data_IF_377481737043
#
_entry.id   IF_377481737043
#
_cell.length_a   1.000
_cell.length_b   1.000
_cell.length_c   1.000
_cell.angle_alpha   90.00
_cell.angle_beta   90.00
_cell.angle_gamma   90.00
#
_symmetry.space_group_name_H-M   'P 1'
#
loop_
_entity.id
_entity.type
_entity.pdbx_description
1 polymer ?
#
# COMPACT_ATOMS: atom_id res chain seq x y z
N UNK A 1 10.39 33.54 -22.16
CA UNK A 1 10.40 33.45 -20.39
C UNK A 1 11.47 33.64 -20.06
N UNK A 2 11.84 34.60 -19.61
CA UNK A 2 13.06 34.82 -19.04
C UNK A 2 13.48 33.54 -18.18
N UNK A 3 14.43 32.71 -17.70
CA UNK A 3 15.05 32.12 -16.74
C UNK A 3 14.74 33.04 -14.87
N UNK A 4 14.26 31.71 -14.43
CA UNK A 4 14.43 31.92 -12.74
C UNK A 4 15.26 32.79 -12.39
N UNK A 5 16.65 32.42 -12.82
CA UNK A 5 17.90 32.66 -12.43
C UNK A 5 18.42 34.25 -13.14
N UNK A 6 17.46 34.44 -14.35
CA UNK A 6 17.83 35.91 -14.58
C UNK A 6 17.02 36.97 -13.79
N UNK A 7 15.57 36.68 -13.39
CA UNK A 7 15.18 37.34 -12.40
C UNK A 7 15.67 37.87 -11.42
N UNK A 8 16.86 37.20 -10.77
CA UNK A 8 17.00 36.93 -9.69
C UNK A 8 18.85 37.82 -9.99
N UNK A 9 19.41 37.55 -10.89
CA UNK A 9 20.52 38.30 -11.07
C UNK A 9 20.87 39.67 -11.32
N UNK A 10 19.46 40.06 -13.02
CA UNK A 10 19.22 41.39 -12.35
C UNK A 10 19.06 42.71 -11.74
N UNK A 11 18.43 42.35 -10.62
CA UNK A 11 18.69 43.60 -9.57
C UNK A 11 19.36 43.92 -8.93
N UNK A 12 20.87 42.55 -8.80
CA UNK A 12 21.69 42.74 -8.15
C UNK A 12 23.02 43.37 -8.88
N UNK A 13 22.69 43.12 -10.35
CA UNK A 13 23.79 43.58 -11.56
C UNK A 13 23.22 45.13 -11.39
N UNK A 14 21.46 45.55 -11.25
CA UNK A 14 20.96 46.83 -11.40
C UNK A 14 22.11 47.74 -9.73
N UNK A 15 21.95 47.08 -9.17
CA UNK A 15 22.45 48.07 -7.85
C UNK A 15 23.86 48.13 -8.06
N UNK A 16 25.20 47.41 -8.53
CA UNK A 16 26.39 47.83 -9.07
C UNK A 16 26.36 48.51 -9.89
N UNK A 17 26.31 48.73 -11.32
CA UNK A 17 26.04 49.68 -12.54
C UNK A 17 25.16 50.84 -11.46
N UNK A 18 24.09 51.18 -10.70
CA UNK A 18 23.67 52.27 -10.33
C UNK A 18 24.48 52.99 -9.05
N UNK A 19 25.29 52.33 -8.73
CA UNK A 19 26.16 52.12 -7.64
C UNK A 19 27.41 53.09 -8.42
N UNK A 20 27.73 52.36 -10.04
CA UNK A 20 29.04 53.25 -10.49
C UNK A 20 28.86 54.28 -11.34
N UNK A 21 27.56 54.60 -11.87
CA UNK A 21 26.89 55.73 -12.49
C UNK A 21 26.55 56.99 -11.32
N UNK A 22 26.45 56.35 -9.83
CA UNK A 22 25.69 57.85 -9.03
C UNK A 22 27.15 58.32 -8.47
N UNK A 23 28.29 57.30 -8.27
CA UNK A 23 29.75 57.19 -7.61
C UNK A 23 29.12 57.11 -6.12
N UNK A 24 28.03 56.87 -5.67
CA UNK A 24 27.81 56.97 -4.03
C UNK A 24 27.34 55.31 -3.65
N UNK A 25 27.88 54.94 -3.24
CA UNK A 25 27.21 53.68 -3.01
C UNK A 25 26.42 53.55 -1.71
N UNK A 26 26.67 54.42 -0.90
CA UNK A 26 25.28 54.75 -0.21
C UNK A 26 23.92 55.05 -0.37
N UNK A 27 24.14 55.69 -1.80
CA UNK A 27 22.87 56.39 -2.11
C UNK A 27 22.09 55.25 -3.20
N UNK A 28 23.05 54.61 -3.78
CA UNK A 28 22.12 53.44 -4.55
C UNK A 28 21.72 52.35 -3.65
N UNK A 29 22.38 51.89 -2.55
CA UNK A 29 21.90 51.14 -1.93
C UNK A 29 20.17 51.74 -1.17
N UNK A 30 20.19 52.70 -0.70
CA UNK A 30 19.34 53.70 -0.62
C UNK A 30 17.95 53.96 -1.38
N UNK A 31 18.44 54.01 -3.10
CA UNK A 31 17.55 53.95 -4.11
C UNK A 31 17.34 52.19 -4.14
N UNK A 32 17.42 51.46 -4.22
CA UNK A 32 17.50 49.90 -4.30
C UNK A 32 17.10 48.81 -3.04
N UNK A 33 17.27 49.64 -1.70
CA UNK A 33 16.46 49.04 -0.36
C UNK A 33 17.68 47.89 -0.30
N UNK A 34 18.99 48.34 -0.90
CA UNK A 34 19.95 47.19 0.13
C UNK A 34 20.84 48.21 1.45
N UNK A 35 21.69 47.02 2.21
CA UNK A 35 22.61 47.31 2.69
C UNK A 35 23.47 47.56 2.12
N UNK A 36 24.34 48.05 2.69
CA UNK A 36 26.13 48.53 2.28
C UNK A 36 26.73 47.36 1.88
N UNK A 37 26.78 46.24 3.14
CA UNK A 37 27.12 45.27 3.53
C UNK A 37 26.92 43.81 2.50
N UNK A 38 25.41 43.79 1.81
CA UNK A 38 24.69 43.36 0.66
C UNK A 38 25.39 43.79 -0.33
N UNK A 39 25.54 45.26 -0.76
CA UNK A 39 26.10 45.71 -2.00
C UNK A 39 27.73 45.31 -2.19
N UNK A 40 28.74 45.09 -1.09
CA UNK A 40 29.95 44.94 -1.41
C UNK A 40 29.89 43.30 -1.16
N UNK A 41 29.15 42.33 -0.62
CA UNK A 41 29.01 40.94 -0.98
C UNK A 41 28.61 40.32 -2.30
N UNK A 42 28.04 41.46 -3.26
CA UNK A 42 27.25 41.34 -4.50
C UNK A 42 28.98 42.07 -5.37
N UNK A 43 29.18 42.74 -4.91
CA UNK A 43 30.72 43.34 -5.84
C UNK A 43 31.62 42.18 -5.61
N UNK A 44 31.94 41.89 -4.58
CA UNK A 44 33.00 40.67 -4.38
C UNK A 44 32.41 39.14 -5.11
N UNK A 45 31.45 38.98 -5.17
CA UNK A 45 30.99 37.76 -5.89
C UNK A 45 31.03 38.18 -7.60
N UNK A 46 30.47 39.37 -8.37
CA UNK A 46 30.60 39.33 -9.47
C UNK A 46 32.34 39.69 -9.97
N UNK A 47 33.05 40.14 -9.15
CA UNK A 47 34.33 40.38 -9.29
C UNK A 47 35.37 38.82 -9.68
N UNK A 48 34.57 38.01 -8.39
CA UNK A 48 35.04 36.64 -8.51
C UNK A 48 35.14 35.57 -9.28
N UNK A 49 33.90 35.77 -10.11
CA UNK A 49 33.21 34.51 -10.79
C UNK A 49 31.87 35.69 -11.71
N UNK A 50 31.98 36.51 -11.72
CA UNK A 50 31.01 37.03 -12.41
C UNK A 50 29.68 36.79 -12.59
N UNK A 51 28.89 37.32 -13.85
CA UNK A 51 26.97 37.44 -13.65
C UNK A 51 26.83 35.76 -12.67
N UNK A 52 27.32 34.94 -13.36
CA UNK A 52 27.10 33.66 -12.53
C UNK A 52 26.97 33.43 -10.97
N UNK A 53 27.99 34.62 -10.48
CA UNK A 53 28.59 33.87 -8.85
C UNK A 53 26.81 35.05 -8.16
N UNK A 54 26.43 35.64 -8.85
CA UNK A 54 25.22 36.59 -8.61
C UNK A 54 23.72 35.44 -8.45
N UNK A 55 23.67 34.54 -8.89
CA UNK A 55 22.80 33.25 -8.50
C UNK A 55 22.74 32.96 -6.95
N UNK A 56 21.50 33.05 -6.46
CA UNK A 56 21.68 32.32 -4.70
C UNK A 56 21.88 30.90 -4.83
N UNK A 57 23.40 30.71 -4.79
CA UNK A 57 23.63 29.40 -4.36
C UNK A 57 22.52 29.02 -3.00
N UNK A 58 21.80 28.01 -2.73
CA UNK A 58 21.26 27.17 -1.54
C UNK A 58 22.14 27.69 -0.73
N UNK A 59 21.52 28.12 0.55
CA UNK A 59 21.71 28.36 1.68
C UNK A 59 22.44 26.98 2.69
N UNK A 60 21.95 26.11 1.91
CA UNK A 60 22.20 24.30 2.49
C UNK A 60 23.41 24.36 2.07
N UNK A 61 24.75 24.70 3.35
CA UNK A 61 26.02 23.86 2.92
C UNK A 61 25.91 22.30 2.04
N UNK A 62 26.82 22.46 1.16
CA UNK A 62 26.89 21.33 0.12
C UNK A 62 27.23 20.21 1.15
N UNK A 63 27.93 20.65 1.76
CA UNK A 63 28.64 19.35 3.16
C UNK A 63 28.68 19.77 4.50
N UNK A 64 28.76 19.52 5.19
CA UNK A 64 28.21 19.74 6.89
C UNK A 64 29.72 19.03 7.00
N UNK A 65 30.12 20.13 8.24
CA UNK A 65 31.78 19.85 8.54
C UNK A 65 31.95 18.53 9.23
N UNK A 66 31.20 17.46 9.57
CA UNK A 66 31.18 16.54 10.15
C UNK A 66 30.09 15.51 8.98
N UNK A 67 30.32 15.70 7.93
CA UNK A 67 29.55 14.64 7.42
C UNK A 67 30.52 13.67 6.71
N UNK A 68 30.00 12.47 7.06
CA UNK A 68 31.13 11.11 6.62
C UNK A 68 31.15 11.18 5.37
N UNK A 69 32.77 10.40 4.98
CA UNK A 69 33.57 10.71 3.55
C UNK A 69 32.01 9.74 2.44
N UNK A 70 32.04 10.10 1.44
CA UNK A 70 31.02 8.68 0.62
C UNK A 70 30.96 7.49 0.09
N UNK A 71 32.74 7.20 0.25
CA UNK A 71 32.72 5.72 0.12
C UNK A 71 32.32 5.47 1.37
N UNK A 72 32.13 5.59 2.75
CA UNK A 72 31.49 5.22 3.89
C UNK A 72 29.99 5.17 4.04
N UNK A 73 29.13 6.06 3.31
CA UNK A 73 27.96 6.23 3.24
C UNK A 73 28.02 5.12 2.09
N UNK A 74 28.37 4.77 0.94
CA UNK A 74 28.25 3.78 0.21
C UNK A 74 28.39 2.34 0.83
N UNK A 75 29.03 2.28 1.37
CA UNK A 75 29.44 1.14 2.40
C UNK A 75 28.42 0.75 3.17
N UNK A 76 27.72 1.54 4.24
CA UNK A 76 27.13 1.34 4.97
C UNK A 76 25.22 1.18 4.13
N UNK A 77 25.24 1.81 3.14
CA UNK A 77 24.02 1.65 2.45
C UNK A 77 24.15 -0.03 1.92
N UNK A 78 25.13 -0.15 1.40
CA UNK A 78 25.74 -1.71 0.53
C UNK A 78 25.26 -2.42 1.51
N UNK A 79 25.98 -2.59 2.61
CA UNK A 79 25.43 -3.47 4.07
C UNK A 79 24.22 -3.84 4.49
N UNK A 80 22.82 -2.10 4.55
CA UNK A 80 21.79 -2.03 5.07
C UNK A 80 21.15 -2.71 3.74
N UNK A 81 21.42 -2.99 2.61
CA UNK A 81 20.63 -3.46 1.25
C UNK A 81 20.94 -5.00 1.41
N UNK A 82 22.26 -5.66 1.75
CA UNK A 82 22.86 -6.79 1.66
C UNK A 82 22.37 -7.44 2.66
N UNK A 83 22.03 -6.89 4.24
CA UNK A 83 21.66 -7.53 5.37
C UNK A 83 20.61 -6.65 6.01
N UNK A 84 19.30 -6.45 5.51
CA UNK A 84 18.56 -5.59 6.20
C UNK A 84 17.80 -5.82 7.51
N UNK A 85 18.45 -7.40 8.08
CA UNK A 85 17.90 -7.22 9.07
C UNK A 85 19.03 -6.64 10.31
N UNK A 86 19.51 -6.33 9.67
CA UNK A 86 21.24 -5.67 10.92
C UNK A 86 20.49 -4.69 11.07
N UNK A 87 20.39 -4.70 12.80
CA UNK A 87 20.44 -3.36 13.67
C UNK A 87 21.95 -2.90 13.55
N UNK A 88 20.99 -0.78 13.70
CA UNK A 88 22.26 -0.10 13.52
C UNK A 88 24.07 -0.21 14.56
N UNK A 89 23.83 -1.05 15.82
CA UNK A 89 24.70 -1.82 16.66
C UNK A 89 25.42 -2.55 15.82
N UNK A 90 24.74 -3.89 15.27
CA UNK A 90 25.62 -4.66 14.48
C UNK A 90 26.07 -4.36 13.55
N UNK A 91 25.32 -3.66 12.41
CA UNK A 91 25.87 -2.94 10.92
C UNK A 91 27.09 -1.76 11.78
N UNK A 92 27.05 -1.68 12.46
CA UNK A 92 28.28 -0.17 12.85
C UNK A 92 29.42 -1.07 13.36
N UNK A 93 29.62 -2.24 13.97
CA UNK A 93 30.50 -3.29 14.19
C UNK A 93 30.57 -4.41 13.08
N UNK A 94 30.10 -4.60 12.61
CA UNK A 94 30.47 -5.39 10.87
C UNK A 94 30.98 -4.48 9.68
N UNK A 95 31.10 -3.20 9.99
CA UNK A 95 31.38 -2.33 9.25
C UNK A 95 33.18 -2.20 10.00
N UNK A 96 33.14 -2.21 11.21
CA UNK A 96 34.25 -1.85 12.04
C UNK A 96 35.47 -3.09 11.67
N UNK A 97 34.72 -4.34 11.74
CA UNK A 97 35.35 -5.92 11.60
C UNK A 97 35.99 -5.58 9.95
N UNK A 98 35.35 -4.50 8.71
CA UNK A 98 35.92 -4.40 7.61
C UNK A 98 37.12 -3.17 7.29
N UNK A 99 37.79 -2.57 8.37
CA UNK A 99 37.98 -1.50 8.79
C UNK A 99 37.21 -0.07 8.55
N UNK A 100 35.97 0.14 8.60
CA UNK A 100 35.29 1.09 8.20
C UNK A 100 34.90 1.70 9.55
N UNK A 101 35.27 3.11 9.76
CA UNK A 101 34.93 3.31 11.65
C UNK A 101 34.02 4.06 11.47
N UNK A 102 32.72 3.44 11.59
CA UNK A 102 31.51 4.56 11.76
C UNK A 102 30.84 4.22 13.29
N UNK A 103 30.27 4.89 14.16
CA UNK A 103 29.08 4.87 14.84
C UNK A 103 28.03 4.86 14.59
N UNK A 104 27.21 3.91 15.47
CA UNK A 104 25.79 3.59 15.92
C UNK A 104 24.91 4.96 15.12
N UNK A 105 25.02 5.62 15.73
CA UNK A 105 24.43 6.92 15.49
C UNK A 105 24.65 7.18 13.97
N UNK A 106 26.15 7.22 13.68
CA UNK A 106 26.85 7.40 12.50
C UNK A 106 26.00 6.88 11.12
N UNK A 107 26.19 5.77 11.29
CA UNK A 107 24.83 4.32 10.31
C UNK A 107 23.63 4.84 10.56
N UNK A 108 22.66 5.07 11.89
CA UNK A 108 21.52 5.51 11.58
C UNK A 108 20.73 7.03 10.66
N UNK A 109 22.39 7.78 11.03
CA UNK A 109 22.04 9.05 10.03
C UNK A 109 22.23 9.25 8.31
N UNK A 110 22.82 7.95 8.00
CA UNK A 110 22.98 7.47 6.95
C UNK A 110 21.58 7.02 6.23
N UNK A 111 21.28 6.10 7.15
CA UNK A 111 20.12 5.27 6.82
C UNK A 111 18.83 6.25 6.54
N UNK A 112 18.69 6.94 7.41
CA UNK A 112 17.78 8.31 7.35
C UNK A 112 17.87 9.25 6.31
N UNK A 113 19.66 9.40 5.87
CA UNK A 113 19.35 9.98 4.48
C UNK A 113 18.88 9.35 3.22
N UNK A 114 18.74 8.32 3.06
CA UNK A 114 18.94 7.08 2.05
C UNK A 114 17.48 6.50 2.16
N UNK A 115 16.54 7.22 3.26
CA UNK A 115 15.15 6.23 3.46
C UNK A 115 15.32 4.82 3.76
N UNK A 116 16.50 4.18 4.47
CA UNK A 116 16.54 3.01 4.60
C UNK A 116 16.68 2.50 6.44
N UNK A 117 16.32 3.57 7.70
CA UNK A 117 15.97 3.37 8.70
C UNK A 117 14.90 2.54 9.00
N UNK A 118 14.21 2.08 8.68
CA UNK A 118 13.49 0.73 9.45
C UNK A 118 13.46 -0.47 8.20
N UNK A 119 13.89 -1.62 8.99
CA UNK A 119 14.41 -2.95 8.41
C UNK A 119 13.15 -2.99 7.38
N UNK A 120 11.50 -2.55 7.15
CA UNK A 120 10.88 -2.39 5.87
C UNK A 120 10.98 -1.63 4.79
N UNK A 121 11.52 -0.60 4.80
CA UNK A 121 12.66 0.23 3.82
C UNK A 121 13.82 -0.65 3.77
N UNK A 122 14.24 -0.94 4.15
CA UNK A 122 15.57 -1.51 3.73
C UNK A 122 15.23 -3.16 3.07
N UNK A 123 14.32 -3.40 3.00
CA UNK A 123 13.91 -4.97 2.46
C UNK A 123 13.25 -4.35 1.26
N UNK A 124 12.76 -3.66 1.29
CA UNK A 124 11.93 -2.88 -0.10
C UNK A 124 13.34 -2.13 -1.43
N UNK A 125 14.12 -1.62 -0.64
CA UNK A 125 15.14 -1.27 -0.99
C UNK A 125 15.82 -2.91 -1.77
N UNK A 126 16.26 -3.38 -0.97
CA UNK A 126 16.78 -5.47 -1.60
C UNK A 126 15.88 -5.57 -3.06
N UNK A 127 14.57 -5.81 -2.82
CA UNK A 127 13.31 -5.86 -3.70
C UNK A 127 13.58 -5.11 -5.09
N UNK A 128 14.13 -3.92 -4.58
CA UNK A 128 14.60 -2.92 -6.00
C UNK A 128 15.61 -3.22 -6.44
N UNK A 129 16.60 -3.67 -6.19
CA UNK A 129 17.82 -3.81 -5.73
C UNK A 129 17.56 -4.99 -7.06
N UNK A 130 17.04 -6.16 -6.76
CA UNK A 130 17.06 -7.38 -7.04
C UNK A 130 16.11 -7.43 -8.62
N UNK A 131 15.07 -6.72 -8.51
CA UNK A 131 14.36 -6.90 -9.47
C UNK A 131 15.67 -5.48 -10.81
N UNK A 132 16.04 -4.55 -10.54
CA UNK A 132 16.97 -3.97 -11.72
C UNK A 132 18.17 -4.87 -11.98
N UNK A 133 18.68 -5.30 -10.75
CA UNK A 133 19.81 -6.00 -11.20
C UNK A 133 20.07 -7.46 -12.36
N UNK A 134 18.61 -8.00 -11.87
CA UNK A 134 18.22 -9.92 -12.24
C UNK A 134 19.23 -10.39 -11.16
N UNK A 135 19.89 -10.41 -9.54
CA UNK A 135 20.53 -10.88 -9.03
C UNK A 135 19.72 -11.73 -8.24
N UNK A 136 19.76 -13.32 -8.46
CA UNK A 136 19.27 -14.16 -7.69
C UNK A 136 19.82 -13.54 -6.33
N UNK A 137 18.44 -13.75 -5.40
CA UNK A 137 18.41 -13.26 -4.14
C UNK A 137 19.48 -14.53 -3.27
N UNK A 138 19.95 -14.47 -1.99
CA UNK A 138 20.50 -15.85 -1.69
C UNK A 138 19.56 -15.71 -0.49
N UNK A 139 20.01 -17.60 -0.28
CA UNK A 139 18.52 -18.59 0.43
C UNK A 139 18.22 -17.50 1.72
N UNK A 140 19.15 -17.00 2.33
CA UNK A 140 18.85 -16.04 3.69
C UNK A 140 18.18 -14.81 3.48
N UNK A 141 18.39 -14.59 2.53
CA UNK A 141 17.26 -13.04 2.29
C UNK A 141 16.02 -13.57 1.39
N UNK A 142 15.97 -14.43 0.62
CA UNK A 142 14.77 -15.22 0.33
C UNK A 142 13.55 -15.43 1.80
N UNK A 143 14.48 -15.93 2.62
CA UNK A 143 14.12 -16.60 4.00
C UNK A 143 13.56 -15.22 4.91
N UNK A 144 13.97 -13.99 4.72
CA UNK A 144 13.76 -13.17 5.44
C UNK A 144 12.83 -12.40 4.59
N UNK A 145 12.82 -12.37 3.35
CA UNK A 145 11.61 -11.50 2.18
C UNK A 145 10.11 -12.49 3.42
N UNK A 146 9.99 -13.43 2.80
CA UNK A 146 8.98 -14.75 2.89
C UNK A 146 8.20 -14.76 4.60
N UNK A 147 9.71 -14.55 5.44
CA UNK A 147 8.91 -14.26 7.07
C UNK A 147 8.74 -13.16 7.32
N UNK A 148 9.13 -11.31 6.61
CA UNK A 148 8.13 -10.58 6.27
C UNK A 148 7.32 -10.52 6.33
N UNK A 149 6.75 -11.55 4.79
CA UNK A 149 5.39 -11.57 4.31
C UNK A 149 4.62 -12.58 5.04
N UNK A 150 5.22 -13.25 6.14
CA UNK A 150 4.38 -14.13 6.79
C UNK A 150 3.75 -13.00 8.13
N UNK A 151 4.84 -12.05 8.67
CA UNK A 151 4.78 -11.06 9.72
C UNK A 151 4.02 -10.18 9.41
N UNK A 152 3.47 -10.01 7.69
CA UNK A 152 2.52 -8.97 7.31
C UNK A 152 1.52 -9.55 7.51
N UNK A 153 1.29 -11.03 7.26
CA UNK A 153 -0.04 -12.01 6.96
C UNK A 153 -0.35 -11.52 8.41
N UNK A 154 0.47 -12.31 9.33
CA UNK A 154 0.21 -12.68 10.19
C UNK A 154 -0.49 -11.33 11.60
N UNK A 155 -0.09 -9.97 11.06
CA UNK A 155 -0.76 -8.31 11.63
C UNK A 155 -1.82 -8.30 11.03
N UNK A 156 -2.53 -8.99 9.79
CA UNK A 156 -3.88 -8.46 9.18
C UNK A 156 -3.40 -7.37 8.05
N UNK A 157 -2.34 -7.38 7.25
CA UNK A 157 -1.82 -6.44 6.75
C UNK A 157 -2.15 -6.79 5.19
N UNK A 158 -3.05 -7.38 5.15
CA UNK A 158 -3.11 -8.47 3.60
C UNK A 158 -2.86 -6.94 2.49
N UNK A 159 -1.24 -7.33 1.51
CA UNK A 159 -1.26 -6.79 0.17
C UNK A 159 -1.76 -6.57 -0.38
N UNK A 160 -2.38 -6.09 -0.95
CA UNK A 160 -3.73 -5.60 -1.90
C UNK A 160 -2.30 -5.63 -3.85
N UNK A 161 -2.73 -6.50 -4.63
CA UNK A 161 -1.65 -6.58 -5.86
C UNK A 161 -2.36 -5.99 -6.39
N UNK A 162 -3.95 -6.03 -7.18
CA UNK A 162 -4.40 -5.56 -7.88
C UNK A 162 -6.06 -5.25 -7.30
N UNK A 163 -6.97 -4.61 -8.72
CA UNK A 163 -8.45 -4.12 -7.97
C UNK A 163 -8.74 -6.02 -8.00
N UNK A 164 -9.81 -5.59 -6.75
CA UNK A 164 -11.22 -6.57 -6.80
C UNK A 164 -10.10 -7.84 -6.20
N UNK A 165 -8.55 -7.63 -6.01
CA UNK A 165 -8.00 -8.94 -4.96
C UNK A 165 -8.52 -8.57 -3.51
N UNK A 166 -8.81 -8.02 -3.03
CA UNK A 166 -9.16 -7.41 -1.69
C UNK A 166 -10.35 -6.40 -1.35
N UNK A 167 -11.76 -6.72 -1.26
CA UNK A 167 -12.47 -5.43 -1.21
C UNK A 167 -12.79 -5.47 0.29
N UNK A 168 -13.42 -4.40 1.27
CA UNK A 168 -13.24 -4.13 2.78
C UNK A 168 -14.84 -3.76 2.50
N UNK A 169 -15.88 -4.44 3.27
CA UNK A 169 -16.68 -4.60 3.73
C UNK A 169 -16.99 -4.18 5.18
N UNK A 170 -18.45 -3.34 5.65
CA UNK A 170 -18.34 -2.67 6.75
C UNK A 170 -19.94 -2.37 7.12
N UNK A 171 -20.42 -2.21 8.19
CA UNK A 171 -21.82 -1.66 8.35
C UNK A 171 -21.81 -0.13 8.99
N UNK A 172 -22.03 0.78 8.36
CA UNK A 172 -22.17 1.74 9.19
C UNK A 172 -23.55 2.29 9.62
N UNK A 173 -24.09 2.59 11.18
CA UNK A 173 -24.97 3.28 11.62
C UNK A 173 -25.21 5.10 11.13
N UNK A 174 -25.90 5.27 10.59
CA UNK A 174 -26.20 6.66 9.53
C UNK A 174 -27.08 7.17 10.44
N UNK A 175 -28.04 6.61 11.24
CA UNK A 175 -28.78 7.70 12.32
C UNK A 175 -29.55 6.68 12.10
N UNK A 176 -31.61 7.64 13.23
CA UNK A 176 -32.59 7.08 13.20
C UNK A 176 -33.76 8.46 12.32
N UNK A 177 -34.57 8.22 11.11
CA UNK A 177 -34.97 9.32 10.69
C UNK A 177 -36.40 8.88 11.05
N UNK A 178 -37.08 9.92 10.94
CA UNK A 178 -38.38 9.84 11.84
C UNK A 178 -39.68 9.36 10.53
N UNK A 179 -39.97 8.30 11.07
CA UNK A 179 -41.38 7.46 10.04
C UNK A 179 -40.48 6.58 9.32
N UNK A 180 -39.24 6.58 9.01
CA UNK A 180 -38.64 5.15 8.66
C UNK A 180 -38.29 4.58 9.93
N UNK A 181 -37.34 4.94 11.10
CA UNK A 181 -36.61 4.29 11.99
C UNK A 181 -35.27 4.21 11.79
N UNK A 182 -34.65 3.64 12.42
CA UNK A 182 -33.46 2.81 12.49
C UNK A 182 -32.62 2.94 11.01
N UNK A 183 -31.18 3.88 10.29
CA UNK A 183 -30.26 3.34 9.17
C UNK A 183 -29.36 2.83 9.30
N UNK A 184 -29.44 1.43 8.80
CA UNK A 184 -27.81 1.48 8.29
C UNK A 184 -27.08 1.40 7.21
N UNK A 185 -26.14 1.51 6.69
CA UNK A 185 -25.47 1.59 5.56
C UNK A 185 -24.30 0.60 5.77
N UNK A 186 -24.32 -0.17 4.38
CA UNK A 186 -23.48 -1.79 3.69
C UNK A 186 -22.41 -0.25 2.77
N UNK A 187 -21.61 -0.52 3.05
CA UNK A 187 -20.07 0.00 2.35
C UNK A 187 -19.83 -1.13 2.10
N UNK A 188 -18.96 -1.12 1.04
CA UNK A 188 -17.96 -1.54 0.30
C UNK A 188 -17.01 -1.07 -0.64
N UNK A 189 -15.57 -0.89 -0.06
CA UNK A 189 -14.42 -0.24 -0.58
C UNK A 189 -13.16 -1.34 -1.36
N UNK A 190 -13.15 -1.66 -2.98
CA UNK A 190 -12.20 -1.75 -3.47
C UNK A 190 -10.67 -1.57 -2.64
N UNK A 191 -9.67 -2.40 -2.34
CA UNK A 191 -8.67 -1.68 -1.17
C UNK A 191 -7.51 -1.45 -1.86
N UNK A 192 -7.74 -1.65 -3.53
CA UNK A 192 -6.68 -0.91 -4.30
C UNK A 192 -6.76 0.57 -5.13
N UNK A 193 -8.04 -0.03 -5.75
CA UNK A 193 -8.49 1.11 -6.83
C UNK A 193 -9.52 2.33 -5.24
N UNK A 194 -9.69 2.24 -4.69
CA UNK A 194 -10.80 3.16 -3.63
C UNK A 194 -12.01 3.35 -4.32
N UNK A 195 -12.42 2.52 -5.37
CA UNK A 195 -13.97 2.74 -5.99
C UNK A 195 -14.53 2.15 -4.54
N UNK A 196 -15.98 2.58 -4.31
CA UNK A 196 -16.82 2.50 -3.00
C UNK A 196 -18.45 2.54 -3.74
N UNK A 197 -19.10 1.20 -2.68
CA UNK A 197 -20.60 1.32 -2.95
C UNK A 197 -20.97 1.42 -1.89
N UNK A 198 -22.16 2.16 -1.74
CA UNK A 198 -22.99 2.23 -1.11
C UNK A 198 -24.46 1.80 -0.84
N UNK A 199 -25.11 0.98 0.23
CA UNK A 199 -26.62 0.50 0.21
C UNK A 199 -26.70 0.90 1.68
N UNK A 200 -28.57 1.28 1.69
CA UNK A 200 -28.74 1.87 2.75
C UNK A 200 -29.88 0.79 2.71
N UNK A 201 -29.91 0.43 4.22
CA UNK A 201 -30.91 -0.69 5.12
C UNK A 201 -31.65 0.21 6.36
N UNK A 202 -32.71 -0.64 6.61
CA UNK A 202 -33.83 -0.16 8.02
C UNK A 202 -33.10 -1.41 8.54
N UNK A 203 -32.43 -2.67 8.32
CA UNK A 203 -31.86 -3.61 9.31
C UNK A 203 -30.76 -3.78 9.18
N UNK A 204 -29.58 -4.27 10.23
CA UNK A 204 -28.76 -4.80 9.70
C UNK A 204 -28.61 -6.33 10.07
N UNK A 205 -28.75 -7.19 8.84
CA UNK A 205 -28.43 -8.50 8.88
C UNK A 205 -27.78 -9.13 8.09
N UNK A 206 -27.33 -10.62 8.05
CA UNK A 206 -26.57 -11.16 6.99
C UNK A 206 -26.86 -11.29 5.91
N UNK A 207 -28.31 -10.99 5.35
CA UNK A 207 -29.08 -11.10 4.24
C UNK A 207 -29.06 -9.45 3.68
N UNK A 208 -28.62 -8.35 4.29
CA UNK A 208 -28.57 -7.02 3.82
C UNK A 208 -26.97 -6.81 3.76
N UNK A 209 -26.19 -7.46 4.34
CA UNK A 209 -24.54 -7.96 4.19
C UNK A 209 -24.22 -8.65 2.63
N UNK A 210 -25.05 -9.59 2.37
CA UNK A 210 -24.99 -10.23 1.21
C UNK A 210 -25.22 -9.69 -0.05
N UNK A 211 -27.16 -8.97 0.55
CA UNK A 211 -27.30 -8.28 -0.98
C UNK A 211 -26.66 -7.06 -1.47
N UNK A 212 -25.91 -6.72 -0.73
CA UNK A 212 -24.87 -5.21 -1.15
C UNK A 212 -23.87 -5.91 -2.11
N UNK A 213 -23.31 -7.24 -1.96
CA UNK A 213 -22.17 -7.78 -2.65
C UNK A 213 -22.92 -8.07 -4.38
N UNK A 214 -24.53 -8.94 -4.03
CA UNK A 214 -25.17 -9.16 -4.66
C UNK A 214 -25.39 -7.99 -6.31
N UNK A 215 -26.21 -6.75 -5.06
CA UNK A 215 -26.81 -6.42 -6.12
C UNK A 215 -25.98 -4.94 -6.61
N UNK A 216 -24.72 -4.45 -6.10
CA UNK A 216 -24.02 -3.63 -6.40
C UNK A 216 -22.16 -3.85 -6.81
N UNK A 217 -22.06 -5.10 -6.27
CA UNK A 217 -20.58 -5.26 -6.33
C UNK A 217 -20.30 -5.58 -7.17
N UNK A 218 -21.08 -7.24 -7.46
CA UNK A 218 -20.39 -8.43 -8.22
C UNK A 218 -21.29 -7.93 -9.77
N UNK A 219 -22.19 -7.34 -10.09
CA UNK A 219 -22.65 -6.41 -11.32
C UNK A 219 -21.26 -5.78 -11.84
N UNK A 220 -21.39 -4.87 -10.91
CA UNK A 220 -19.83 -3.53 -11.70
C UNK A 220 -18.44 -4.90 -11.81
N UNK A 221 -18.14 -5.74 -10.85
CA UNK A 221 -16.69 -6.39 -10.94
C UNK A 221 -16.55 -6.84 -12.42
N UNK A 222 -17.95 -7.88 -12.45
CA UNK A 222 -18.45 -8.45 -13.46
C UNK A 222 -18.07 -7.87 -15.41
N UNK A 223 -19.05 -6.76 -15.18
CA UNK A 223 -18.86 -6.23 -16.22
C UNK A 223 -17.55 -5.62 -16.53
N UNK A 224 -16.40 -5.43 -15.89
CA UNK A 224 -15.24 -5.20 -15.85
C UNK A 224 -14.30 -6.09 -16.53
N UNK A 225 -14.90 -7.48 -16.01
CA UNK A 225 -14.23 -8.59 -15.97
C UNK A 225 -12.94 -8.43 -15.15
N UNK A 226 -13.18 -8.29 -14.01
CA UNK A 226 -12.47 -8.17 -12.82
C UNK A 226 -13.00 -9.06 -11.89
N UNK A 227 -12.31 -10.45 -11.59
CA UNK A 227 -13.01 -11.03 -10.12
C UNK A 227 -12.16 -10.71 -8.65
N UNK A 228 -13.10 -10.95 -8.05
CA UNK A 228 -13.11 -10.33 -6.57
C UNK A 228 -12.94 -11.51 -6.13
N UNK A 229 -11.70 -11.29 -5.66
CA UNK A 229 -11.39 -12.54 -4.90
C UNK A 229 -11.65 -13.03 -3.47
N UNK A 230 -11.41 -11.96 -2.68
CA UNK A 230 -11.68 -11.61 -1.13
C UNK A 230 -12.13 -10.45 -0.49
N UNK A 231 -13.41 -11.08 0.37
CA UNK A 231 -13.82 -9.84 1.39
C UNK A 231 -13.44 -9.47 2.69
N UNK A 232 -12.65 -8.58 3.02
CA UNK A 232 -12.33 -8.44 4.50
C UNK A 232 -13.53 -8.26 5.21
N UNK A 233 -13.93 -8.05 6.62
CA UNK A 233 -15.14 -7.84 7.33
C UNK A 233 -14.47 -7.62 8.99
N UNK A 234 -15.18 -6.89 9.44
CA UNK A 234 -15.51 -7.06 11.12
C UNK A 234 -15.63 -8.49 11.33
N UNK A 235 -15.79 -8.44 12.68
CA UNK A 235 -16.26 -10.20 13.42
C UNK A 235 -18.22 -9.45 13.83
N UNK A 236 -18.82 -8.35 13.10
CA UNK A 236 -20.21 -8.62 13.14
C UNK A 236 -20.84 -9.44 12.92
N UNK A 237 -21.99 -9.64 13.51
CA UNK A 237 -23.09 -10.67 13.43
C UNK A 237 -23.91 -10.61 12.42
N UNK A 238 -23.73 -9.87 11.44
CA UNK A 238 -23.91 -9.30 9.99
C UNK A 238 -23.07 -10.42 9.12
N UNK A 239 -21.89 -10.57 9.61
CA UNK A 239 -20.36 -11.27 8.50
C UNK A 239 -20.62 -12.47 9.31
N UNK A 240 -20.19 -12.89 10.51
CA UNK A 240 -19.82 -14.03 11.33
C UNK A 240 -21.03 -14.40 12.05
N UNK A 241 -21.03 -16.00 11.62
CA UNK A 241 -22.27 -17.00 12.46
C UNK A 241 -21.75 -18.42 12.77
N UNK A 242 -22.33 -18.59 12.45
CA UNK A 242 -22.16 -20.23 12.64
C UNK A 242 -22.26 -20.46 11.10
N UNK A 243 -20.93 -21.23 10.47
CA UNK A 243 -20.64 -21.21 9.17
C UNK A 243 -21.90 -21.74 8.29
N UNK A 244 -22.08 -23.16 8.95
CA UNK A 244 -23.29 -23.95 8.23
C UNK A 244 -24.55 -23.60 7.72
N UNK A 245 -24.81 -22.05 8.38
CA UNK A 245 -26.50 -21.39 8.32
C UNK A 245 -26.19 -19.75 8.31
N UNK A 246 -25.13 -19.52 7.94
CA UNK A 246 -25.18 -18.09 8.05
C UNK A 246 -25.40 -17.62 7.06
N UNK A 247 -26.30 -16.85 6.13
CA UNK A 247 -26.25 -16.54 5.07
C UNK A 247 -24.90 -15.35 3.99
N UNK A 248 -24.57 -14.64 5.20
CA UNK A 248 -23.58 -13.99 4.27
C UNK A 248 -21.95 -14.70 3.74
N UNK A 249 -21.73 -15.89 4.70
CA UNK A 249 -20.52 -16.79 4.60
C UNK A 249 -20.95 -17.55 3.76
N UNK A 250 -22.16 -18.47 3.09
CA UNK A 250 -22.54 -18.95 2.64
C UNK A 250 -22.88 -18.48 1.30
N UNK A 251 -23.14 -17.06 1.23
CA UNK A 251 -23.34 -16.67 0.01
C UNK A 251 -21.96 -16.50 -1.21
N UNK A 252 -20.71 -16.16 0.21
CA UNK A 252 -19.49 -16.33 -0.14
C UNK A 252 -18.58 -17.18 -0.19
N UNK A 253 -19.48 -18.20 -0.09
CA UNK A 253 -18.66 -19.50 -0.20
C UNK A 253 -19.31 -19.97 -2.00
N UNK A 254 -21.01 -19.83 -1.79
CA UNK A 254 -21.21 -19.61 -3.53
C UNK A 254 -20.48 -19.42 -4.71
N UNK A 255 -20.18 -17.80 -4.46
CA UNK A 255 -19.58 -17.32 -5.07
C UNK A 255 -18.07 -17.32 -5.23
N UNK A 256 -17.41 -18.28 -4.98
CA UNK A 256 -15.80 -18.30 -4.58
C UNK A 256 -15.02 -17.12 -3.85
N UNK A 257 -15.54 -16.41 -3.00
CA UNK A 257 -14.95 -15.45 -2.71
C UNK A 257 -14.68 -15.49 -0.86
N UNK A 258 -13.05 -15.72 -1.36
CA UNK A 258 -12.61 -16.07 0.33
C UNK A 258 -12.88 -15.05 1.24
N UNK A 259 -13.57 -15.32 2.72
CA UNK A 259 -13.69 -14.39 3.60
C UNK A 259 -12.71 -14.26 4.55
N UNK A 260 -12.07 -13.10 4.24
CA UNK A 260 -10.96 -12.63 5.65
C UNK A 260 -11.62 -11.69 7.16
N UNK A 261 -11.57 -12.01 7.90
CA UNK A 261 -11.44 -11.60 9.30
C UNK A 261 -10.74 -10.83 9.52
N UNK A 262 -11.35 -9.62 10.28
CA UNK A 262 -10.32 -8.58 11.16
C UNK A 262 -9.73 -9.24 12.15
N UNK A 263 -8.62 -9.19 12.75
CA UNK A 263 -8.11 -9.83 14.29
C UNK A 263 -8.75 -8.82 15.29
N UNK A 264 -9.15 -9.68 16.56
CA UNK A 264 -9.99 -9.44 17.31
C UNK A 264 -9.19 -8.26 18.33
N UNK A 265 -9.75 -7.24 18.60
CA UNK A 265 -9.32 -6.10 19.08
C UNK A 265 -7.86 -4.92 18.41
N UNK A 266 -8.13 -5.47 17.13
CA UNK A 266 -7.09 -4.75 16.09
C UNK A 266 -8.27 -3.86 15.26
N UNK A 267 -8.58 -2.44 15.85
CA UNK A 267 -9.47 -1.86 14.64
C UNK A 267 -8.99 -1.50 13.54
N UNK A 268 -7.23 -1.02 13.46
CA UNK A 268 -6.52 -0.48 12.08
C UNK A 268 -6.91 -1.65 11.31
N UNK A 269 -7.40 -2.58 11.10
CA UNK A 269 -7.33 -3.44 9.96
C UNK A 269 -8.85 -3.43 8.96
N UNK A 270 -9.49 -2.25 9.36
CA UNK A 270 -10.55 -2.26 8.48
C UNK A 270 -10.71 -0.48 8.42
N UNK A 271 -9.53 -0.01 8.37
CA UNK A 271 -9.53 1.55 8.83
C UNK A 271 -9.84 2.35 7.29
N UNK A 272 -10.02 1.45 5.58
CA UNK A 272 -10.24 2.10 4.58
C UNK A 272 -11.68 2.20 4.92
N UNK A 273 -12.62 1.01 5.05
CA UNK A 273 -14.21 1.87 5.22
C UNK A 273 -14.31 2.72 6.45
N UNK A 274 -13.58 2.56 7.52
CA UNK A 274 -14.22 3.50 8.47
C UNK A 274 -13.43 5.34 7.92
N UNK A 275 -12.12 5.48 6.94
CA UNK A 275 -11.82 6.53 6.56
C UNK A 275 -12.84 7.16 5.80
N UNK A 276 -13.67 5.61 4.84
CA UNK A 276 -14.43 6.03 3.96
C UNK A 276 -15.65 6.65 4.62
N UNK A 277 -16.34 5.95 5.76
CA UNK A 277 -17.37 6.64 6.28
C UNK A 277 -16.91 7.78 7.07
N UNK A 278 -16.14 8.05 7.96
CA UNK A 278 -15.92 10.04 7.93
C UNK A 278 -16.17 10.68 6.87
N UNK A 279 -15.31 10.28 5.67
CA UNK A 279 -15.43 10.98 4.34
C UNK A 279 -17.21 11.34 3.81
N UNK A 280 -17.50 10.05 3.83
CA UNK A 280 -19.05 10.60 3.45
C UNK A 280 -19.89 11.16 4.60
N UNK A 281 -19.71 10.66 5.83
CA UNK A 281 -20.28 11.48 7.15
C UNK A 281 -19.65 13.26 6.40
N UNK A 282 -18.84 13.41 6.49
CA UNK A 282 -18.39 15.05 6.86
C UNK A 282 -18.59 15.41 5.77
N UNK A 283 -18.59 14.83 4.34
CA UNK A 283 -19.10 15.60 3.28
C UNK A 283 -20.40 15.75 2.80
N UNK A 284 -21.25 15.05 2.78
CA UNK A 284 -22.89 14.54 2.69
C UNK A 284 -23.64 14.24 3.63
N UNK A 285 -23.56 13.79 4.74
CA UNK A 285 -24.79 13.29 5.68
C UNK A 285 -24.46 14.94 6.86
N UNK A 286 -23.85 15.05 7.37
CA UNK A 286 -23.81 16.41 7.99
C UNK A 286 -23.90 17.49 7.22
N UNK A 287 -24.22 17.57 6.20
CA UNK A 287 -24.62 18.72 5.01
C UNK A 287 -26.26 17.68 4.60
N UNK A 288 -26.58 16.90 4.22
CA UNK A 288 -27.58 16.98 3.77
C UNK A 288 -28.54 16.73 4.86
N UNK A 289 -28.60 16.39 5.80
CA UNK A 289 -29.55 16.84 6.92
C UNK A 289 -29.93 17.86 7.63
N UNK A 290 -28.93 18.61 7.49
CA UNK A 290 -28.92 20.40 7.36
C UNK A 290 -29.66 21.16 6.47
N UNK A 291 -29.56 20.31 4.93
CA UNK A 291 -30.62 21.40 3.49
C UNK A 291 -31.67 20.72 3.65
N UNK A 292 -31.87 19.12 4.12
CA UNK A 292 -33.08 18.37 3.25
C UNK A 292 -33.58 17.65 4.62
N UNK A 293 -34.92 17.54 4.41
CA UNK A 293 -35.55 16.56 5.25
C UNK A 293 -35.98 15.32 4.86
N UNK A 294 -35.21 14.05 4.71
CA UNK A 294 -35.76 13.39 3.62
C UNK A 294 -37.20 12.42 3.83
N UNK A 295 -38.29 12.30 3.50
CA UNK A 295 -39.31 11.29 3.93
C UNK A 295 -39.46 9.41 3.67
N UNK A 296 -38.08 9.52 2.93
CA UNK A 296 -38.15 7.54 2.60
C UNK A 296 -36.64 7.52 2.49
N UNK A 297 -36.37 6.26 2.78
CA UNK A 297 -34.74 5.28 2.37
C UNK A 297 -34.46 5.81 1.03
N UNK A 298 -35.60 5.66 0.27
CA UNK A 298 -35.35 5.67 -1.83
C UNK A 298 -34.75 6.96 -1.80
N UNK A 299 -35.15 8.18 -1.36
CA UNK A 299 -35.01 9.47 -1.23
C UNK A 299 -33.49 9.90 -1.05
N UNK A 300 -33.14 9.32 -0.02
CA UNK A 300 -32.16 9.03 0.62
C UNK A 300 -30.70 8.02 -0.10
N UNK A 301 -31.10 7.58 -0.85
CA UNK A 301 -30.40 6.50 -0.95
C UNK A 301 -30.03 6.88 -2.49
N UNK A 302 -30.86 7.47 -3.32
CA UNK A 302 -30.37 8.51 -4.53
C UNK A 302 -29.91 9.80 -4.17
N UNK A 303 -29.43 10.54 -3.18
CA UNK A 303 -28.43 11.32 -3.26
C UNK A 303 -27.60 10.88 -2.83
N UNK A 304 -27.34 9.46 -1.53
CA UNK A 304 -25.89 8.95 -1.44
C UNK A 304 -25.45 8.52 -2.62
N UNK A 305 -26.47 7.33 -3.62
CA UNK A 305 -25.78 7.56 -4.87
C UNK A 305 -25.46 8.27 -6.03
N UNK A 306 -25.46 9.84 -5.73
CA UNK A 306 -25.11 10.49 -6.45
C UNK A 306 -23.47 11.14 -6.11
N UNK A 307 -23.36 11.28 -4.54
CA UNK A 307 -22.38 11.28 -3.79
C UNK A 307 -21.54 10.49 -4.21
N UNK A 308 -21.89 9.21 -3.84
CA UNK A 308 -20.86 7.85 -4.44
C UNK A 308 -20.27 8.10 -6.20
N UNK A 309 -20.99 8.29 -6.73
CA UNK A 309 -20.38 8.41 -8.56
C UNK A 309 -19.86 9.96 -8.65
N UNK A 310 -20.10 10.99 -7.32
CA UNK A 310 -19.12 11.89 -7.65
C UNK A 310 -17.71 11.39 -6.74
N UNK A 311 -18.01 10.96 -5.73
CA UNK A 311 -16.81 10.19 -4.90
C UNK A 311 -15.99 9.09 -5.88
N UNK A 312 -16.50 8.32 -6.94
CA UNK A 312 -15.81 7.55 -7.62
C UNK A 312 -15.26 7.86 -8.86
N UNK A 313 -16.14 8.88 -9.60
CA UNK A 313 -15.62 9.39 -11.06
C UNK A 313 -14.46 11.01 -10.79
N UNK A 314 -14.84 11.82 -10.28
CA UNK A 314 -14.37 13.19 -9.91
C UNK A 314 -13.96 13.61 -8.63
N UNK A 315 -13.90 12.79 -7.67
CA UNK A 315 -12.81 13.42 -6.76
C UNK A 315 -11.46 12.51 -6.44
N UNK A 316 -10.64 13.61 -6.74
CA UNK A 316 -9.07 12.97 -6.60
C UNK A 316 -8.72 12.55 -4.93
N UNK A 317 -8.07 11.33 -5.12
CA UNK A 317 -7.72 10.55 -4.20
C UNK A 317 -6.41 10.28 -3.95
N UNK A 318 -6.03 10.25 -2.72
CA UNK A 318 -4.47 10.52 -2.09
C UNK A 318 -4.05 9.08 -1.67
N UNK A 319 -4.96 8.06 -1.80
CA UNK A 319 -4.16 6.70 -1.19
C UNK A 319 -3.44 6.33 -2.17
N UNK A 320 -2.72 4.65 -1.32
CA UNK A 320 -1.70 4.49 -1.86
C UNK A 320 -1.23 4.42 -3.16
N UNK A 321 -2.43 3.43 -4.06
CA UNK A 321 -2.13 3.20 -5.22
C UNK A 321 -2.96 5.16 -6.56
N UNK A 322 -3.82 5.96 -5.66
CA UNK A 322 -4.23 6.76 -6.49
C UNK A 322 -4.05 7.81 -7.07
N UNK A 323 -2.30 8.14 -6.14
CA UNK A 323 -1.41 9.20 -6.30
C UNK A 323 -2.24 10.10 -6.66
N UNK A 324 -3.62 10.85 -6.48
CA UNK A 324 -4.14 12.06 -6.76
C UNK A 324 -4.80 11.57 -8.18
N UNK A 325 -5.06 10.41 -8.52
CA UNK A 325 -6.01 9.84 -9.54
C UNK A 325 -7.61 9.71 -9.13
N UNK A 326 -8.89 9.90 -9.80
CA UNK A 326 -9.64 9.30 -8.92
C UNK A 326 -10.02 7.64 -8.69
N UNK A 327 -10.79 7.13 -7.99
CA UNK A 327 -11.38 5.84 -7.98
C UNK A 327 -11.46 4.99 -9.28
N UNK A 328 -12.16 5.94 -10.32
CA UNK A 328 -12.75 5.04 -11.34
C UNK A 328 -11.69 5.13 -11.97
N UNK A 329 -10.52 6.19 -12.11
CA UNK A 329 -9.50 5.93 -13.22
C UNK A 329 -8.41 5.29 -12.71
N UNK A 330 -7.79 4.82 -11.10
CA UNK A 330 -7.06 4.05 -10.55
C UNK A 330 -7.39 2.42 -11.05
N UNK A 331 -8.82 1.68 -11.14
CA UNK A 331 -9.67 0.88 -11.63
C UNK A 331 -9.13 0.77 -12.97
N UNK A 332 -9.53 1.90 -14.06
CA UNK A 332 -9.39 1.43 -15.48
C UNK A 332 -8.16 1.37 -15.66
N UNK A 333 -6.83 1.95 -15.26
CA UNK A 333 -5.19 1.72 -15.50
C UNK A 333 -4.73 0.44 -14.87
N UNK A 334 -5.50 -0.07 -13.47
CA UNK A 334 -4.99 -1.02 -13.31
C UNK A 334 -6.12 -2.32 -13.51
N UNK A 335 -6.60 -2.51 -14.54
CA UNK A 335 -7.70 -3.61 -14.35
C UNK A 335 -6.81 -4.44 -15.21
N UNK A 336 -5.81 -4.65 -16.15
CA UNK A 336 -4.92 -5.26 -16.92
C UNK A 336 -4.33 -6.23 -15.73
N UNK A 337 -3.62 -5.54 -14.54
CA UNK A 337 -3.34 -6.72 -13.96
C UNK A 337 -4.13 -7.78 -13.39
N UNK A 338 -5.25 -7.55 -13.33
CA UNK A 338 -5.72 -8.55 -12.26
C UNK A 338 -6.28 -9.71 -13.99
N UNK A 339 -6.62 -9.05 -14.94
CA UNK A 339 -6.39 -9.72 -15.95
C UNK A 339 -5.60 -10.80 -16.21
N UNK A 340 -3.75 -10.45 -16.44
CA UNK A 340 -3.04 -10.88 -16.47
C UNK A 340 -2.74 -12.06 -14.96
N UNK A 341 -2.76 -11.56 -13.99
CA UNK A 341 -2.91 -12.42 -12.25
C UNK A 341 -3.83 -13.63 -12.82
N UNK A 342 -5.22 -14.04 -13.18
CA UNK A 342 -6.36 -14.95 -13.62
C UNK A 342 -5.53 -15.95 -14.44
N UNK A 343 -4.81 -15.11 -15.54
CA UNK A 343 -3.91 -16.11 -16.80
C UNK A 343 -2.84 -17.11 -15.54
N UNK A 344 -1.92 -16.37 -14.89
CA UNK A 344 -0.88 -17.28 -14.23
C UNK A 344 -1.50 -18.09 -13.38
N UNK A 345 -2.76 -17.61 -12.43
CA UNK A 345 -3.41 -18.95 -11.84
C UNK A 345 -3.74 -19.86 -12.74
N UNK A 346 -4.86 -19.98 -13.47
CA UNK A 346 -4.88 -20.68 -14.89
C UNK A 346 -3.99 -21.58 -15.20
N UNK A 347 -2.81 -21.62 -15.38
CA UNK A 347 -1.56 -21.97 -15.85
C UNK A 347 -0.91 -22.88 -14.66
N UNK A 348 -0.73 -22.22 -13.70
CA UNK A 348 -0.58 -22.72 -12.50
C UNK A 348 -1.23 -23.88 -11.58
N UNK A 349 -2.72 -23.68 -12.44
CA UNK A 349 -3.92 -25.10 -11.87
C UNK A 349 -3.52 -26.15 -12.76
N UNK A 350 -3.16 -25.94 -13.90
CA UNK A 350 -3.30 -27.19 -15.21
C UNK A 350 -1.81 -27.69 -14.71
N UNK A 351 -0.97 -26.91 -14.57
CA UNK A 351 0.69 -27.78 -14.02
C UNK A 351 0.52 -28.61 -13.54
N UNK A 352 -0.33 -28.13 -11.93
CA UNK A 352 -0.41 -28.86 -10.83
C UNK A 352 -1.33 -29.85 -10.87
N UNK A 353 -2.65 -29.86 -11.87
CA UNK A 353 -3.23 -31.51 -12.21
C UNK A 353 -2.60 -32.25 -12.92
N UNK A 354 -1.38 -31.87 -13.92
CA UNK A 354 -0.88 -32.53 -14.69
C UNK A 354 -0.19 -33.54 -13.90
N UNK A 355 1.08 -32.61 -12.77
CA UNK A 355 1.62 -33.12 -11.72
C UNK A 355 1.46 -34.26 -10.65
N UNK A 356 -0.44 -33.96 -10.80
CA UNK A 356 -1.00 -35.21 -9.90
C UNK A 356 -1.38 -36.21 -10.59
N UNK A 357 -1.94 -36.31 -12.06
CA UNK A 357 -2.16 -37.03 -12.58
C UNK A 357 -0.48 -38.15 -12.99
N UNK A 358 0.16 -37.59 -13.08
CA UNK A 358 1.55 -38.06 -13.29
C UNK A 358 2.04 -38.97 -12.02
N UNK A 359 1.71 -38.20 -10.88
CA UNK A 359 1.79 -39.16 -9.24
C UNK A 359 0.95 -40.10 -9.00
N UNK A 360 -0.38 -40.02 -10.22
CA UNK A 360 -1.30 -41.21 -9.94
C UNK A 360 -1.10 -42.14 -10.21
N UNK A 361 -0.61 -42.39 -11.59
CA UNK A 361 -0.05 -42.88 -13.14
C UNK A 361 0.55 -43.85 -12.08
N UNK A 362 1.82 -43.24 -11.32
CA UNK A 362 2.86 -43.74 -10.94
C UNK A 362 3.08 -44.33 -9.22
N UNK A 363 1.93 -44.60 -8.53
CA UNK A 363 1.26 -45.07 -8.01
C UNK A 363 0.53 -46.36 -8.11
N UNK A 364 -0.18 -46.41 -9.41
CA UNK A 364 -1.00 -47.58 -9.67
C UNK A 364 -0.08 -48.29 -10.29
N UNK A 365 1.02 -48.00 -11.33
CA UNK A 365 2.17 -48.96 -11.83
C UNK A 365 2.99 -49.50 -10.47
N UNK A 366 2.75 -48.80 -9.31
CA UNK A 366 3.41 -49.34 -8.01
C UNK A 366 2.56 -50.91 -7.40
N UNK A 367 1.58 -50.35 -7.74
CA UNK A 367 0.70 -51.50 -6.72
C UNK A 367 0.28 -52.83 -7.61
N UNK A 368 0.56 -52.32 -8.98
CA UNK A 368 0.34 -53.42 -10.51
C UNK A 368 1.52 -54.54 -10.20
N UNK A 369 2.58 -53.89 -9.81
CA UNK A 369 4.38 -55.07 -9.56
C UNK A 369 4.50 -55.79 -8.59
N UNK A 370 3.34 -55.60 -7.41
CA UNK A 370 2.95 -56.37 -6.12
C UNK A 370 2.25 -57.71 -5.86
N UNK A 371 1.34 -58.14 -7.34
CA UNK A 371 0.38 -58.84 -7.20
C UNK A 371 1.29 -60.39 -8.09
N UNK A 372 2.44 -60.05 -8.12
CA UNK A 372 3.25 -61.26 -8.77
C UNK A 372 4.09 -61.46 -7.68
N UNK A 373 3.90 -62.77 -6.46
CA UNK A 373 4.88 -63.22 -5.66
C UNK A 373 4.15 -65.06 -5.26
N UNK A 374 4.56 -66.04 -5.33
CA UNK A 374 3.75 -67.15 -4.99
C UNK A 374 3.72 -67.64 -4.11
N UNK A 375 2.54 -68.00 -3.60
CA UNK A 375 2.03 -68.92 -2.24
C UNK A 375 3.32 -69.51 -2.06
N UNK A 376 3.71 -69.71 -0.90
CA UNK A 376 4.39 -70.72 -0.03
C UNK A 376 3.58 -71.38 1.17
N UNK A 377 3.23 -72.55 0.71
CA UNK A 377 2.33 -73.08 1.83
C UNK A 377 2.67 -73.55 3.16
N UNK A 378 2.90 -73.03 4.15
CA UNK A 378 3.37 -74.33 5.50
C UNK A 378 1.90 -73.76 6.84
N UNK A 379 1.29 -74.49 6.76
CA UNK A 379 0.51 -74.55 8.27
C UNK A 379 1.33 -74.47 9.55
N UNK A 380 0.15 -74.18 10.46
CA UNK A 380 0.45 -74.74 11.75
C UNK A 380 0.37 -74.30 13.26
N UNK A 381 -0.67 -73.77 13.90
CA UNK A 381 -1.21 -73.63 15.16
C UNK A 381 -0.70 -72.97 15.89
N UNK A 382 -1.15 -72.13 16.69
CA UNK A 382 -1.68 -72.14 18.32
C UNK A 382 -2.28 -70.91 18.89
N UNK A 383 -3.75 -71.41 19.51
CA UNK A 383 -4.78 -70.57 20.43
C UNK A 383 -4.19 -70.06 21.55
N UNK A 384 -4.70 -69.02 22.10
CA UNK A 384 -5.09 -68.72 23.28
C UNK A 384 -4.15 -67.98 23.82
N UNK A 385 -4.64 -66.23 24.45
CA UNK A 385 -5.00 -66.27 25.85
C UNK A 385 -4.88 -64.77 25.74
N UNK A 386 -6.62 -64.72 26.66
CA UNK A 386 -6.77 -63.69 27.81
C UNK A 386 -6.81 -62.29 27.29
N UNK A 387 -7.75 -61.44 27.26
CA UNK A 387 -8.67 -60.61 28.50
C UNK A 387 -7.46 -60.43 29.70
N UNK A 388 -7.48 -58.76 29.61
CA UNK A 388 -7.55 -57.79 30.42
C UNK A 388 -7.85 -56.28 30.21
#
# INVERSE_FOLDING_TARGET
MSSLSEKIIKPKLGLLELAKQLGNVSQACKVMGYSRDTFYRFQHLYETGGEEALQELSRRKPIEKNRVPEYIEQAVVSLAIANPALGQKRASHELQQQGIMVSASGVRSIWLRHDLETFKKRLKALEAKSAQEGILLTEEQLQCLEKAKLEKQARGEIETEHPGYLGSQDTYFVGTMKGVGRIYQQTFVDTYSRVAFVKLYTEKTAITAADMLNDRVLPFFNDKGIPLLRVLTDRGTEYCGKVDNHAYQLYLAVENIDHSKTKARSPQTNGICERFHRTLKNEFYDIAFRKKLYQSLDELQQDVDRWVREYNEIRPHSGKFCYGKTPMQTLKDAAHMAKEKQLETCFQGESNMESREENLSSSEDMLSSRETAPQDDSEKSSEAFWRA
#
